data_IF_704016853472
#
_entry.id   IF_704016853472
#
_cell.length_a   1.000
_cell.length_b   1.000
_cell.length_c   1.000
_cell.angle_alpha   90.00
_cell.angle_beta   90.00
_cell.angle_gamma   90.00
#
_symmetry.space_group_name_H-M   'P 1'
#
loop_
_entity.id
_entity.type
_entity.pdbx_description
1 polymer ?
#
# COMPACT_ATOMS: atom_id res chain seq x y z
N UNK A 1 -12.50 -5.83 57.65
CA UNK A 1 -13.65 -4.60 56.36
C UNK A 1 -14.32 -5.83 55.68
N UNK A 2 -14.68 -6.41 55.29
CA UNK A 2 -15.61 -6.86 54.14
C UNK A 2 -15.31 -6.48 52.75
N UNK A 3 -14.34 -6.71 51.89
CA UNK A 3 -14.13 -6.55 50.77
C UNK A 3 -15.06 -6.52 49.48
N UNK A 4 -15.84 -5.66 49.13
CA UNK A 4 -17.09 -4.87 48.19
C UNK A 4 -16.57 -5.67 46.97
N UNK A 5 -17.42 -6.67 46.52
CA UNK A 5 -16.55 -7.18 44.86
C UNK A 5 -16.23 -5.69 43.87
N UNK A 6 -15.57 -5.96 43.38
CA UNK A 6 -15.59 -4.40 42.22
C UNK A 6 -16.42 -4.41 41.19
N UNK A 7 -17.27 -4.23 41.20
CA UNK A 7 -18.31 -3.80 39.84
C UNK A 7 -17.56 -2.92 38.75
N UNK A 8 -17.27 -4.13 37.92
CA UNK A 8 -16.59 -4.24 36.73
C UNK A 8 -17.17 -4.58 35.52
N UNK A 9 -17.31 -4.23 34.61
CA UNK A 9 -17.59 -4.81 33.28
C UNK A 9 -16.84 -5.93 32.62
N UNK A 10 -16.09 -6.25 33.49
CA UNK A 10 -15.18 -7.79 33.37
C UNK A 10 -15.09 -8.15 33.97
N UNK A 11 -15.24 -9.36 33.80
CA UNK A 11 -15.06 -10.85 34.64
C UNK A 11 -13.71 -11.06 35.31
N UNK A 12 -13.48 -12.35 36.51
CA UNK A 12 -12.66 -12.43 36.65
C UNK A 12 -11.46 -12.79 35.83
N UNK A 13 -12.15 -13.32 34.80
CA UNK A 13 -11.16 -14.07 33.49
C UNK A 13 -11.04 -12.69 32.62
N UNK A 14 -11.42 -11.23 32.40
CA UNK A 14 -11.07 -10.45 31.69
C UNK A 14 -12.05 -10.49 30.46
N UNK A 15 -13.15 -11.78 30.16
CA UNK A 15 -14.32 -11.37 29.49
C UNK A 15 -15.16 -10.31 29.84
N UNK A 16 -16.00 -9.71 28.62
CA UNK A 16 -16.47 -9.09 28.86
C UNK A 16 -17.95 -9.33 29.52
N UNK A 17 -18.68 -8.48 30.68
CA UNK A 17 -19.95 -9.05 31.25
C UNK A 17 -20.90 -8.84 30.20
N UNK A 18 -21.96 -9.54 30.50
CA UNK A 18 -22.88 -9.51 29.98
C UNK A 18 -23.93 -8.34 30.13
N UNK A 19 -23.51 -7.75 31.03
CA UNK A 19 -24.31 -5.87 31.09
C UNK A 19 -23.31 -5.05 29.85
N UNK A 20 -22.06 -5.35 29.45
CA UNK A 20 -21.38 -4.26 28.65
C UNK A 20 -21.93 -4.81 27.18
N UNK A 21 -22.05 -6.55 27.15
CA UNK A 21 -22.47 -6.98 25.94
C UNK A 21 -24.21 -6.06 25.07
N UNK A 22 -24.50 -6.01 26.16
CA UNK A 22 -25.96 -5.30 25.72
C UNK A 22 -25.99 -4.10 25.66
N UNK A 23 -24.82 -3.18 26.43
CA UNK A 23 -24.81 -2.18 26.27
C UNK A 23 -23.90 -1.66 24.98
N UNK A 24 -23.30 -2.59 24.01
CA UNK A 24 -22.65 -2.82 22.57
C UNK A 24 -23.53 -2.91 21.61
N UNK A 25 -24.48 -4.06 22.09
CA UNK A 25 -25.24 -4.18 20.71
C UNK A 25 -25.86 -3.45 19.51
N UNK A 26 -25.92 -2.18 20.18
CA UNK A 26 -26.47 -1.10 19.50
C UNK A 26 -25.61 -0.84 18.62
N UNK A 27 -24.31 -0.25 18.64
CA UNK A 27 -23.17 0.34 18.08
C UNK A 27 -22.32 -0.76 17.60
N UNK A 28 -22.32 -2.12 17.41
CA UNK A 28 -21.60 -3.39 16.86
C UNK A 28 -22.03 -3.39 15.28
N UNK A 29 -23.37 -3.24 14.67
CA UNK A 29 -23.30 -2.87 13.56
C UNK A 29 -23.46 -1.87 12.51
N UNK A 30 -23.79 -0.80 13.64
CA UNK A 30 -23.71 0.88 13.21
C UNK A 30 -21.99 0.61 12.74
N UNK A 31 -21.04 0.66 13.01
CA UNK A 31 -19.38 0.60 13.79
C UNK A 31 -18.82 -0.64 12.60
N UNK A 32 -19.65 -1.69 12.24
CA UNK A 32 -18.73 -2.48 11.33
C UNK A 32 -19.43 -2.31 10.21
N UNK A 33 -20.86 -1.48 10.00
CA UNK A 33 -20.63 -1.31 8.74
C UNK A 33 -20.53 0.05 8.39
N UNK A 34 -19.69 1.03 9.11
CA UNK A 34 -19.32 2.30 8.72
C UNK A 34 -17.90 1.59 8.53
N UNK A 35 -17.23 0.83 8.99
CA UNK A 35 -15.47 0.34 8.95
C UNK A 35 -15.44 -0.17 7.39
N UNK A 36 -16.63 -1.11 7.34
CA UNK A 36 -16.71 -1.56 5.69
C UNK A 36 -16.95 -0.77 4.83
N UNK A 37 -18.03 0.23 4.81
CA UNK A 37 -17.96 0.95 4.06
C UNK A 37 -16.30 2.06 3.75
N UNK A 38 -15.61 2.57 4.55
CA UNK A 38 -14.35 3.07 5.07
C UNK A 38 -13.46 2.41 4.10
N UNK A 39 -13.35 0.87 4.58
CA UNK A 39 -12.57 -0.11 3.51
C UNK A 39 -12.53 -0.17 2.16
N UNK A 40 -13.83 -0.24 2.07
CA UNK A 40 -14.24 -0.51 0.87
C UNK A 40 -14.17 0.88 -0.41
N UNK A 41 -14.05 1.94 0.72
CA UNK A 41 -13.97 3.12 -0.36
C UNK A 41 -12.24 3.10 -0.50
N UNK A 42 -11.49 2.99 0.76
CA UNK A 42 -9.87 2.95 0.55
C UNK A 42 -9.93 1.94 -1.07
N UNK A 43 -10.40 0.85 -0.51
CA UNK A 43 -10.01 -0.14 -1.58
C UNK A 43 -10.32 -0.15 -3.20
N UNK A 44 -11.52 0.67 -2.73
CA UNK A 44 -11.56 1.13 -4.23
C UNK A 44 -11.32 2.14 -5.43
N UNK A 45 -10.72 2.98 -4.52
CA UNK A 45 -10.30 4.30 -4.59
C UNK A 45 -8.46 3.69 -5.25
N UNK A 46 -7.63 2.54 -4.20
CA UNK A 46 -6.64 1.96 -4.77
C UNK A 46 -6.57 1.39 -5.97
N UNK A 47 -7.82 0.40 -6.40
CA UNK A 47 -7.95 -0.40 -7.26
C UNK A 47 -8.18 0.59 -8.47
N UNK A 48 -8.99 1.52 -8.69
CA UNK A 48 -9.50 2.51 -9.42
C UNK A 48 -8.14 3.16 -9.95
N UNK A 49 -7.24 3.98 -9.41
CA UNK A 49 -6.15 4.24 -10.01
C UNK A 49 -5.26 3.72 -10.35
N UNK A 50 -4.95 2.15 -9.84
CA UNK A 50 -4.23 0.80 -10.66
C UNK A 50 -4.72 0.81 -11.83
N UNK A 51 -6.21 0.90 -12.41
CA UNK A 51 -6.82 0.59 -13.65
C UNK A 51 -6.76 2.05 -14.70
N UNK A 52 -7.00 2.96 -13.66
CA UNK A 52 -7.23 4.95 -14.56
C UNK A 52 -5.47 5.09 -14.95
N UNK A 53 -4.91 4.84 -14.61
CA UNK A 53 -2.90 5.39 -14.86
C UNK A 53 -2.60 4.38 -15.34
N UNK A 54 -2.65 2.43 -15.18
CA UNK A 54 -1.97 1.87 -16.34
C UNK A 54 -2.48 1.78 -17.75
N UNK A 55 -2.85 3.08 -18.47
CA UNK A 55 -3.19 3.48 -20.00
C UNK A 55 -2.43 3.98 -20.26
N UNK A 56 -1.07 4.72 -19.60
CA UNK A 56 -0.12 5.23 -20.16
C UNK A 56 0.92 4.39 -20.72
N UNK A 57 0.57 4.30 -22.10
CA UNK A 57 1.83 3.53 -23.28
C UNK A 57 2.55 4.77 -23.95
N UNK A 58 3.33 4.76 -23.46
CA UNK A 58 4.65 5.57 -23.77
C UNK A 58 5.40 5.20 -24.95
N UNK A 59 4.51 5.55 -25.54
CA UNK A 59 4.76 5.18 -27.18
C UNK A 59 5.24 6.24 -27.81
N UNK A 60 5.40 8.00 -27.09
CA UNK A 60 6.02 9.13 -27.64
C UNK A 60 7.46 9.09 -26.79
N UNK A 61 7.52 8.13 -26.05
CA UNK A 61 9.29 7.97 -25.11
C UNK A 61 9.80 7.38 -26.30
N UNK A 62 10.86 7.81 -27.55
CA UNK A 62 11.86 7.35 -27.69
C UNK A 62 12.85 7.15 -27.12
N UNK A 63 12.78 5.66 -27.21
CA UNK A 63 14.11 4.92 -25.98
C UNK A 63 15.62 5.20 -26.95
N UNK A 64 16.75 5.90 -26.54
CA UNK A 64 17.53 6.21 -27.25
C UNK A 64 18.49 4.53 -27.25
N UNK A 65 18.87 4.70 -29.28
CA UNK A 65 19.72 3.35 -29.05
C UNK A 65 21.06 2.93 -28.20
N UNK A 66 21.30 1.92 -28.01
CA UNK A 66 21.79 1.62 -26.75
C UNK A 66 23.70 2.47 -27.09
N UNK A 67 24.02 2.56 -26.29
CA UNK A 67 25.31 3.43 -26.70
C UNK A 67 26.06 2.81 -27.55
N UNK A 68 26.47 3.43 -28.80
CA UNK A 68 27.18 2.70 -29.75
C UNK A 68 28.77 2.97 -28.96
N UNK A 69 29.31 1.64 -28.85
CA UNK A 69 30.34 1.67 -28.44
C UNK A 69 31.68 2.42 -29.33
N UNK A 70 32.19 3.32 -27.93
CA UNK A 70 32.86 4.53 -28.72
C UNK A 70 34.28 3.72 -29.22
N UNK A 71 34.78 4.23 -30.70
CA UNK A 71 35.67 3.69 -31.28
C UNK A 71 36.51 3.29 -30.55
N UNK A 72 37.33 2.44 -30.01
CA UNK A 72 38.64 1.72 -29.50
C UNK A 72 39.56 2.89 -29.43
N UNK A 73 39.95 3.22 -28.99
CA UNK A 73 41.24 4.46 -28.94
C UNK A 73 42.59 3.65 -29.42
N UNK A 74 42.68 3.18 -30.84
CA UNK A 74 44.08 2.04 -31.10
C UNK A 74 44.05 2.25 -32.77
N UNK A 75 43.17 3.15 -33.64
CA UNK A 75 43.12 3.19 -35.23
C UNK A 75 43.92 4.52 -35.60
N UNK A 76 44.72 5.20 -35.31
CA UNK A 76 45.18 6.38 -35.17
C UNK A 76 46.84 6.63 -35.31
N UNK A 77 47.20 5.58 -35.77
CA UNK A 77 48.55 5.42 -36.27
C UNK A 77 49.20 4.89 -37.14
N UNK A 78 48.91 5.24 -38.90
CA UNK A 78 49.53 4.68 -39.46
C UNK A 78 49.93 6.07 -41.03
N UNK A 79 50.48 7.31 -40.78
CA UNK A 79 51.03 7.74 -42.19
C UNK A 79 51.98 7.59 -42.60
N UNK A 80 52.07 7.28 -44.01
CA UNK A 80 52.74 6.36 -45.10
C UNK A 80 53.98 7.64 -45.75
N UNK A 81 54.80 6.91 -44.88
CA UNK A 81 56.36 7.71 -44.67
C UNK A 81 56.55 7.40 -46.32
N UNK A 82 56.91 8.46 -47.09
CA UNK A 82 57.89 8.51 -48.61
C UNK A 82 57.53 7.25 -49.48
N UNK A 83 57.50 7.57 -50.91
CA UNK A 83 59.19 8.15 -51.60
C UNK A 83 58.11 9.07 -52.36
#
# INVERSE_FOLDING_TARGET
MPVLPRSSYYDKHYKQSAALIRARRPYLIKNALTGLALFGFCGFVYSFTIRAVAQDDFEDVQVPDAPTQSPSAGASTMAPVVK
#
